data_IF_732305191946
#
_entry.id   IF_732305191946
#
_cell.length_a   1.000
_cell.length_b   1.000
_cell.length_c   1.000
_cell.angle_alpha   90.00
_cell.angle_beta   90.00
_cell.angle_gamma   90.00
#
_symmetry.space_group_name_H-M   'P 1'
#
loop_
_entity.id
_entity.type
_entity.pdbx_description
1 polymer ?
#
# COMPACT_ATOMS: atom_id res chain seq x y z
N UNK A 1 -19.68 -3.85 -16.56
CA UNK A 1 -19.57 -3.62 -17.28
C UNK A 1 -18.20 -3.21 -17.57
N UNK A 2 -17.41 -4.01 -18.26
CA UNK A 2 -15.89 -3.44 -17.97
C UNK A 2 -15.80 -2.65 -18.56
N UNK A 3 -14.68 -1.63 -18.38
CA UNK A 3 -14.42 -0.27 -18.79
C UNK A 3 -13.44 -0.65 -20.37
N UNK A 4 -12.90 -1.99 -20.44
CA UNK A 4 -12.07 -2.17 -20.90
C UNK A 4 -12.70 -3.23 -22.51
N UNK A 5 -12.96 -3.31 -23.16
CA UNK A 5 -13.42 -4.20 -24.36
C UNK A 5 -12.48 -5.28 -24.45
N UNK A 6 -13.01 -6.30 -24.15
CA UNK A 6 -12.30 -8.05 -24.43
C UNK A 6 -12.21 -7.96 -22.96
N UNK A 7 -12.17 -7.91 -21.92
CA UNK A 7 -11.94 -8.11 -20.49
C UNK A 7 -13.47 -8.51 -19.91
N UNK A 8 -13.62 -9.81 -18.61
CA UNK A 8 -14.48 -10.19 -18.32
C UNK A 8 -14.82 -9.14 -17.46
N UNK A 9 -16.20 -9.18 -16.80
CA UNK A 9 -16.90 -8.92 -15.45
C UNK A 9 -16.05 -8.45 -13.95
N UNK A 10 -15.41 -10.37 -13.73
CA UNK A 10 -14.68 -10.55 -13.49
C UNK A 10 -13.36 -10.04 -13.19
N UNK A 11 -12.57 -9.35 -14.72
CA UNK A 11 -11.34 -9.00 -14.79
C UNK A 11 -10.68 -8.10 -13.84
N UNK A 12 -10.13 -8.66 -13.17
CA UNK A 12 -8.45 -8.08 -11.68
C UNK A 12 -7.62 -7.00 -12.98
N UNK A 13 -6.72 -6.22 -11.49
CA UNK A 13 -5.79 -6.16 -12.09
C UNK A 13 -4.28 -6.39 -12.69
N UNK A 14 -4.58 -8.01 -12.25
CA UNK A 14 -3.53 -9.05 -12.93
C UNK A 14 -3.62 -8.97 -14.55
N UNK A 15 -5.21 -9.11 -14.63
CA UNK A 15 -5.70 -8.86 -16.61
C UNK A 15 -5.50 -7.11 -17.11
N UNK A 16 -5.72 -6.17 -16.06
CA UNK A 16 -5.40 -5.01 -17.10
C UNK A 16 -4.05 -4.83 -17.26
N UNK A 17 -2.84 -5.42 -16.47
CA UNK A 17 -1.37 -5.13 -16.56
C UNK A 17 -1.35 -5.80 -17.48
N UNK A 18 -1.61 -6.54 -18.11
CA UNK A 18 -1.61 -7.65 -19.38
C UNK A 18 -2.04 -6.83 -20.39
N UNK A 19 -3.09 -5.78 -20.69
CA UNK A 19 -3.31 -5.21 -22.01
C UNK A 19 -1.97 -4.53 -22.44
N UNK A 20 -0.68 -3.92 -21.70
CA UNK A 20 0.34 -3.41 -22.18
C UNK A 20 1.41 -3.93 -21.39
N UNK A 21 1.86 -5.04 -21.82
CA UNK A 21 3.10 -6.06 -21.66
C UNK A 21 4.05 -5.32 -20.86
N UNK A 22 4.56 -4.55 -21.59
CA UNK A 22 6.11 -3.57 -21.12
C UNK A 22 5.45 -2.54 -20.20
N UNK A 23 4.52 -1.60 -20.35
CA UNK A 23 4.15 -1.23 -18.85
C UNK A 23 3.85 -1.94 -18.18
N UNK A 24 2.76 -2.66 -18.04
CA UNK A 24 2.76 -3.65 -16.96
C UNK A 24 4.05 -4.55 -16.44
N UNK A 25 4.86 -5.10 -17.31
CA UNK A 25 6.51 -5.53 -16.58
C UNK A 25 6.80 -4.67 -15.89
N UNK A 26 7.10 -3.37 -16.34
CA UNK A 26 8.12 -2.23 -16.19
C UNK A 26 7.41 -2.11 -14.61
N UNK A 27 5.66 -1.94 -13.93
CA UNK A 27 4.96 -1.53 -13.03
C UNK A 27 5.08 -2.90 -12.18
N UNK A 28 5.46 -3.86 -12.62
CA UNK A 28 5.50 -5.08 -11.42
C UNK A 28 6.70 -5.13 -11.02
N UNK A 29 7.92 -4.54 -11.66
CA UNK A 29 9.60 -4.45 -11.79
C UNK A 29 9.49 -3.39 -10.44
N UNK A 30 8.80 -2.22 -10.42
CA UNK A 30 9.42 -1.45 -9.92
C UNK A 30 8.46 -1.52 -8.38
N UNK A 31 7.18 -2.90 -8.48
CA UNK A 31 6.73 -3.13 -7.23
C UNK A 31 7.50 -3.76 -6.58
N UNK A 32 8.05 -4.74 -6.91
CA UNK A 32 9.34 -5.61 -6.50
C UNK A 32 10.39 -5.04 -5.91
N UNK A 33 10.71 -4.17 -6.45
CA UNK A 33 11.90 -2.72 -6.26
C UNK A 33 11.88 -2.68 -4.95
N UNK A 34 10.60 -1.56 -5.41
CA UNK A 34 10.17 -1.18 -3.88
C UNK A 34 9.92 -1.77 -2.53
N UNK A 35 9.31 -2.61 -2.34
CA UNK A 35 8.44 -3.84 -1.51
C UNK A 35 9.32 -4.86 -1.28
N UNK A 36 10.81 -5.39 -1.90
CA UNK A 36 11.23 -6.53 -1.47
C UNK A 36 12.53 -6.11 -1.49
N UNK A 37 13.24 -5.40 -2.09
CA UNK A 37 14.50 -5.40 -2.20
C UNK A 37 14.73 -4.95 -1.16
N UNK A 38 15.88 -5.19 -0.48
CA UNK A 38 16.67 -4.90 1.38
C UNK A 38 16.96 -3.66 1.32
N UNK A 39 16.48 -3.16 2.33
CA UNK A 39 16.77 -1.51 2.60
C UNK A 39 17.16 -1.51 4.21
N UNK A 40 16.37 -0.14 4.59
CA UNK A 40 17.17 -0.25 6.18
C UNK A 40 15.15 -0.28 6.36
N UNK A 41 14.32 -0.66 5.88
CA UNK A 41 12.75 -1.08 6.22
C UNK A 41 13.03 -2.27 5.59
N UNK A 42 12.34 -3.56 6.64
CA UNK A 42 12.03 -4.45 6.30
C UNK A 42 10.71 -4.70 5.51
N UNK A 43 10.39 -5.89 4.39
CA UNK A 43 9.12 -5.81 3.97
C UNK A 43 8.07 -6.09 4.61
N UNK A 44 7.89 -6.17 6.29
CA UNK A 44 7.23 -6.51 6.73
C UNK A 44 6.89 -4.73 6.86
N UNK A 45 7.88 -4.50 7.28
CA UNK A 45 7.44 -2.29 7.49
C UNK A 45 6.82 -2.06 6.53
N UNK A 46 7.53 -2.48 5.38
CA UNK A 46 7.09 -1.91 3.71
C UNK A 46 5.64 -2.11 3.46
N UNK A 47 5.03 -3.32 4.14
CA UNK A 47 3.69 -3.77 4.19
C UNK A 47 2.87 -3.01 4.48
N UNK A 48 3.23 -3.07 5.79
CA UNK A 48 2.23 -2.55 6.73
C UNK A 48 2.52 -0.42 6.40
N UNK A 49 3.37 -0.36 5.92
CA UNK A 49 3.18 1.13 5.35
C UNK A 49 2.06 1.25 3.78
N UNK A 50 2.36 0.27 3.37
CA UNK A 50 1.75 0.54 2.01
C UNK A 50 0.15 0.06 2.41
N UNK A 51 0.02 -1.15 3.80
CA UNK A 51 -1.39 -1.00 3.98
C UNK A 51 -2.00 0.04 4.44
N UNK A 52 -1.44 0.77 4.83
CA UNK A 52 -1.87 1.92 5.52
C UNK A 52 -2.19 3.26 5.31
N UNK A 53 -1.47 3.55 3.43
CA UNK A 53 -1.25 4.62 2.66
C UNK A 53 -2.43 4.31 1.73
N UNK A 54 -2.94 2.22 1.80
CA UNK A 54 -4.10 1.87 1.00
C UNK A 54 -5.18 2.47 1.30
N UNK A 55 -5.05 1.87 2.77
CA UNK A 55 -6.29 2.46 3.77
C UNK A 55 -7.13 3.75 3.61
N UNK A 56 -6.00 4.94 3.94
CA UNK A 56 -6.24 5.95 3.85
C UNK A 56 -6.23 6.45 2.43
N UNK A 57 -6.28 5.75 1.44
CA UNK A 57 -6.76 6.30 -0.17
C UNK A 57 -8.00 5.77 -0.34
N UNK A 58 -8.31 4.74 0.42
CA UNK A 58 -9.56 3.94 0.88
C UNK A 58 -9.64 3.13 -0.45
N UNK A 59 -8.75 2.72 -1.31
CA UNK A 59 -8.75 1.54 -2.48
C UNK A 59 -8.64 -0.13 -1.60
N UNK A 60 -10.00 -0.33 -1.81
CA UNK A 60 -10.23 -1.24 -1.10
C UNK A 60 -9.26 -2.36 -1.81
N UNK A 61 -8.92 -2.58 -3.19
CA UNK A 61 -7.86 -3.87 -3.65
C UNK A 61 -6.81 -3.69 -2.68
N UNK A 62 -6.16 -2.65 -3.25
CA UNK A 62 -4.78 -2.15 -2.46
C UNK A 62 -4.74 -2.80 -1.18
N UNK A 63 -5.82 -1.93 -0.43
CA UNK A 63 -5.49 -2.83 0.90
C UNK A 63 -5.74 -3.89 1.71
N UNK A 64 -6.62 -4.73 0.46
CA UNK A 64 -6.42 -6.06 1.06
C UNK A 64 -5.72 -6.96 0.63
N UNK A 65 -5.00 -6.37 -0.60
CA UNK A 65 -3.82 -6.94 -0.70
C UNK A 65 -2.93 -6.76 -0.03
N UNK A 66 -2.08 -5.70 0.41
CA UNK A 66 -1.26 -5.60 1.32
C UNK A 66 -1.44 -5.32 2.89
N UNK A 67 -2.82 -5.37 3.12
CA UNK A 67 -2.92 -5.92 4.81
C UNK A 67 -2.51 -7.41 5.00
N UNK A 68 -3.55 -8.03 4.11
CA UNK A 68 -3.19 -9.58 3.97
C UNK A 68 -1.78 -9.98 3.46
N UNK A 69 -0.54 -9.12 2.91
CA UNK A 69 0.70 -9.43 2.73
C UNK A 69 1.35 -9.15 4.11
N UNK A 70 0.91 -7.74 4.51
CA UNK A 70 1.91 -7.43 5.94
C UNK A 70 1.39 -8.72 7.03
N UNK A 71 -0.16 -9.41 7.26
CA UNK A 71 -0.18 -10.28 8.40
C UNK A 71 0.73 -11.48 8.00
N UNK A 72 0.80 -12.02 6.98
CA UNK A 72 1.50 -12.82 6.55
C UNK A 72 3.09 -12.85 7.22
N UNK A 73 3.34 -11.43 6.98
CA UNK A 73 5.20 -11.22 7.36
C UNK A 73 4.96 -10.93 8.88
N UNK A 74 3.73 -10.80 9.72
CA UNK A 74 3.73 -10.61 11.11
C UNK A 74 3.24 -9.84 11.43
N UNK A 75 2.12 -8.49 11.23
CA UNK A 75 1.87 -7.50 11.55
C UNK A 75 0.27 -8.03 11.86
N UNK A 76 0.32 -7.73 13.34
CA UNK A 76 -1.33 -7.60 13.69
C UNK A 76 -2.37 -6.96 12.69
N UNK A 77 -3.32 -7.63 12.48
CA UNK A 77 -4.71 -7.01 11.59
C UNK A 77 -5.04 -5.79 12.69
N UNK A 78 -5.20 -5.94 14.34
CA UNK A 78 -5.54 -5.10 15.03
C UNK A 78 -4.39 -3.84 14.95
N UNK A 79 -3.08 -3.89 14.75
CA UNK A 79 -1.99 -2.59 14.59
C UNK A 79 -2.70 -1.65 13.01
N UNK A 80 -3.10 -2.54 12.25
CA UNK A 80 -3.15 -1.58 11.06
C UNK A 80 -4.66 -0.76 10.95
N UNK A 81 -5.71 -1.54 11.67
CA UNK A 81 -6.78 -0.73 12.01
C UNK A 81 -6.65 0.31 13.12
N UNK A 82 -5.41 -0.04 14.07
CA UNK A 82 -5.84 1.42 14.82
C UNK A 82 -4.92 2.15 14.01
N UNK A 83 -4.36 2.00 13.35
CA UNK A 83 -3.50 3.30 12.33
C UNK A 83 -4.29 4.45 11.73
N UNK A 84 -5.17 3.32 11.01
CA UNK A 84 -6.40 3.92 10.30
C UNK A 84 -7.68 4.51 10.98
N UNK A 85 -8.01 4.11 12.40
CA UNK A 85 -8.90 4.67 13.37
C UNK A 85 -8.47 5.44 14.29
N UNK A 86 -7.41 5.45 15.15
CA UNK A 86 -7.07 5.97 16.07
C UNK A 86 -4.92 6.18 15.73
N UNK A 87 -4.63 7.03 14.56
CA UNK A 87 -3.31 7.12 14.98
C UNK A 87 -2.07 7.28 15.51
N UNK A 88 -2.89 8.64 16.46
CA UNK A 88 -1.74 9.06 17.86
C UNK A 88 -1.67 8.17 18.96
N UNK A 89 -2.52 7.32 19.01
CA UNK A 89 -2.51 5.93 20.41
C UNK A 89 -2.52 4.52 19.63
N UNK A 90 -2.07 4.36 18.00
CA UNK A 90 -1.55 3.04 17.49
C UNK A 90 -0.25 2.52 18.10
N UNK A 91 -0.04 1.15 18.62
CA UNK A 91 1.25 1.02 19.37
C UNK A 91 1.92 0.43 17.94
N UNK A 92 2.81 1.40 17.65
CA UNK A 92 3.60 1.19 16.66
C UNK A 92 5.16 1.30 16.85
N UNK A 93 6.02 0.88 16.90
CA UNK A 93 7.03 0.90 16.54
C UNK A 93 7.74 1.98 16.88
N UNK A 94 8.67 2.85 17.68
CA UNK A 94 9.14 4.41 17.58
C UNK A 94 9.48 4.69 16.07
N UNK A 95 10.50 3.41 15.57
CA UNK A 95 11.15 4.12 14.29
C UNK A 95 10.30 4.16 13.58
N UNK A 96 8.99 3.71 13.10
CA UNK A 96 8.18 3.85 12.46
C UNK A 96 6.98 4.93 12.13
N UNK A 97 7.06 5.48 13.48
CA UNK A 97 6.10 6.38 13.95
C UNK A 97 6.18 7.98 13.09
N UNK A 98 7.47 8.09 12.81
CA UNK A 98 7.92 9.19 11.64
C UNK A 98 7.64 8.70 10.22
N UNK A 99 7.68 7.46 10.25
CA UNK A 99 7.57 7.04 8.34
C UNK A 99 5.95 7.25 8.21
N UNK A 100 5.37 6.64 9.00
CA UNK A 100 4.10 6.39 9.03
C UNK A 100 3.21 7.76 8.96
N UNK A 101 3.90 8.45 10.00
CA UNK A 101 3.19 10.12 10.05
C UNK A 101 3.71 10.74 8.65
N UNK A 102 4.43 10.93 8.39
CA UNK A 102 5.26 11.33 6.55
C UNK A 102 4.20 10.61 5.52
N UNK A 103 4.20 9.69 5.36
CA UNK A 103 3.26 8.44 4.34
C UNK A 103 1.60 9.14 4.51
N UNK A 104 1.26 9.72 6.06
CA UNK A 104 -0.05 10.15 6.40
C UNK A 104 -0.34 11.13 5.96
N UNK A 105 0.96 12.21 5.72
CA UNK A 105 0.80 13.73 5.59
C UNK A 105 0.79 13.86 4.02
N UNK A 106 1.44 12.92 3.18
CA UNK A 106 2.25 13.24 1.79
C UNK A 106 0.73 12.45 1.54
N UNK A 107 -0.11 11.74 2.04
CA UNK A 107 -1.21 11.18 1.61
C UNK A 107 -2.43 11.63 1.22
N UNK A 108 -2.79 12.52 2.23
CA UNK A 108 -3.92 13.20 2.71
C UNK A 108 -3.67 14.64 2.28
N UNK A 109 -2.75 15.30 2.52
CA UNK A 109 -2.30 16.61 2.07
C UNK A 109 -0.78 17.09 1.24
N UNK A 110 -1.10 16.17 -0.18
CA UNK A 110 0.03 16.29 -1.35
C UNK A 110 0.76 17.74 -1.37
N UNK A 111 0.23 18.54 -1.32
CA UNK A 111 0.77 19.91 -1.69
C UNK A 111 1.62 20.52 -0.31
N UNK A 112 2.64 20.69 -0.39
CA UNK A 112 3.61 21.20 0.37
C UNK A 112 2.38 22.74 1.19
N UNK A 113 2.76 22.46 2.12
CA UNK A 113 2.53 23.36 3.54
C UNK A 113 3.28 24.55 3.07
N UNK A 114 3.09 26.15 2.63
CA UNK A 114 4.31 26.94 2.48
C UNK A 114 4.44 27.30 3.97
N UNK A 115 5.76 27.17 4.11
CA UNK A 115 6.29 27.35 5.66
C UNK A 115 6.16 28.85 6.02
#
# INVERSE_FOLDING_TARGET
MPFFPGLSDDAGVRHIVKLNPGAGRALVELHTAALRTDAQLSAKDKELIAAFVSGLNACQYCYGVHAETAKAFGVPASLIESLLGDFEHAPVDAKLRPILEYARVLTLTPTPSPH
#
